data_IF_171901998943
#
_entry.id   IF_171901998943
#
_cell.length_a   1.000
_cell.length_b   1.000
_cell.length_c   1.000
_cell.angle_alpha   90.00
_cell.angle_beta   90.00
_cell.angle_gamma   90.00
#
_symmetry.space_group_name_H-M   'P 1'
#
loop_
_entity.id
_entity.type
_entity.pdbx_description
1 polymer ?
#
# COMPACT_ATOMS: atom_id res chain seq x y z
N UNK A 1 -9.00 -71.82 -35.26
CA UNK A 1 -9.86 -70.99 -34.64
C UNK A 1 -8.72 -70.61 -33.34
N UNK A 2 -8.40 -69.08 -32.86
CA UNK A 2 -7.62 -68.87 -32.04
C UNK A 2 -8.31 -67.47 -31.12
N UNK A 3 -8.58 -67.66 -30.25
CA UNK A 3 -9.19 -67.36 -28.84
C UNK A 3 -8.05 -65.79 -28.17
N UNK A 4 -8.19 -64.72 -28.77
CA UNK A 4 -7.80 -63.59 -28.29
C UNK A 4 -8.21 -62.88 -26.96
N UNK A 5 -7.69 -63.38 -25.92
CA UNK A 5 -7.94 -63.13 -24.59
C UNK A 5 -8.10 -61.47 -24.38
N UNK A 6 -8.91 -60.76 -24.38
CA UNK A 6 -8.87 -58.79 -24.04
C UNK A 6 -8.93 -58.91 -22.36
N UNK A 7 -7.48 -58.53 -22.02
CA UNK A 7 -7.72 -58.00 -21.00
C UNK A 7 -7.67 -56.36 -20.48
N UNK A 8 -8.86 -56.28 -19.94
CA UNK A 8 -9.22 -55.10 -19.39
C UNK A 8 -8.88 -54.58 -18.12
N UNK A 9 -7.77 -53.37 -18.31
CA UNK A 9 -7.07 -52.69 -17.64
C UNK A 9 -8.34 -51.55 -16.95
N UNK A 10 -8.80 -51.51 -15.67
CA UNK A 10 -8.97 -50.65 -14.80
C UNK A 10 -8.15 -49.55 -14.58
N UNK A 11 -8.23 -48.34 -14.75
CA UNK A 11 -7.53 -47.68 -14.36
C UNK A 11 -8.50 -47.10 -13.07
N UNK A 12 -7.81 -47.01 -12.04
CA UNK A 12 -8.09 -47.00 -10.60
C UNK A 12 -7.53 -45.57 -10.48
N UNK A 13 -7.76 -44.34 -11.02
CA UNK A 13 -7.51 -42.86 -10.80
C UNK A 13 -7.64 -42.58 -9.04
N UNK A 14 -6.44 -42.73 -8.79
CA UNK A 14 -5.97 -42.11 -7.09
C UNK A 14 -6.07 -40.62 -7.20
N UNK A 15 -7.40 -40.66 -6.87
CA UNK A 15 -7.48 -38.68 -6.63
C UNK A 15 -6.91 -38.36 -6.01
N UNK A 16 -5.16 -37.92 -5.28
CA UNK A 16 -4.63 -37.25 -4.22
C UNK A 16 -5.69 -36.15 -3.32
N UNK A 17 -6.42 -36.41 -3.12
CA UNK A 17 -7.22 -35.04 -2.05
C UNK A 17 -6.02 -34.50 -1.43
N UNK A 18 -5.59 -32.97 -1.19
CA UNK A 18 -4.93 -32.43 -0.97
C UNK A 18 -5.69 -32.15 0.34
N UNK A 19 -5.10 -32.63 1.59
CA UNK A 19 -5.73 -31.80 2.37
C UNK A 19 -5.95 -30.72 2.48
N UNK A 20 -7.19 -30.04 2.49
CA UNK A 20 -7.79 -29.15 3.01
C UNK A 20 -7.43 -28.94 4.57
N UNK A 21 -6.58 -28.04 4.90
CA UNK A 21 -6.19 -27.96 6.10
C UNK A 21 -7.47 -27.70 7.06
N UNK A 22 -7.55 -28.20 8.15
CA UNK A 22 -9.32 -27.92 8.72
C UNK A 22 -8.94 -27.25 9.92
N UNK A 23 -10.03 -26.09 10.21
CA UNK A 23 -9.39 -24.84 10.84
C UNK A 23 -9.10 -25.47 12.35
N UNK A 24 -8.79 -24.71 13.20
CA UNK A 24 -8.20 -25.29 14.59
C UNK A 24 -9.63 -24.73 15.70
N UNK A 25 -10.25 -25.43 15.71
CA UNK A 25 -11.52 -25.27 16.40
C UNK A 25 -11.90 -24.81 17.45
N UNK A 26 -10.43 -25.46 18.54
CA UNK A 26 -10.13 -25.17 19.64
C UNK A 26 -9.61 -23.89 20.25
N UNK A 27 -8.57 -23.55 19.44
CA UNK A 27 -8.45 -21.94 18.86
C UNK A 27 -9.58 -20.88 18.86
N UNK A 28 -10.29 -21.26 17.91
CA UNK A 28 -11.56 -20.25 17.39
C UNK A 28 -12.11 -20.21 18.50
N UNK A 29 -12.63 -21.14 19.65
CA UNK A 29 -13.30 -21.43 20.78
C UNK A 29 -12.45 -20.36 21.81
N UNK A 30 -11.75 -20.53 22.11
CA UNK A 30 -10.95 -20.03 22.96
C UNK A 30 -10.68 -18.55 22.72
N UNK A 31 -10.76 -18.44 21.19
CA UNK A 31 -10.36 -16.76 21.09
C UNK A 31 -12.09 -15.76 21.35
N UNK A 32 -12.73 -16.74 20.44
CA UNK A 32 -13.93 -16.14 20.77
C UNK A 32 -14.51 -16.03 22.19
N UNK A 33 -14.29 -16.85 23.20
CA UNK A 33 -14.61 -16.99 24.31
C UNK A 33 -14.28 -16.28 25.28
N UNK A 34 -12.65 -16.05 25.01
CA UNK A 34 -11.95 -15.37 26.34
C UNK A 34 -11.16 -13.95 25.81
N UNK A 35 -11.20 -14.25 24.49
CA UNK A 35 -10.28 -13.39 23.33
C UNK A 35 -8.84 -13.28 23.97
N UNK A 36 -8.46 -14.28 24.37
CA UNK A 36 -6.69 -14.80 24.34
C UNK A 36 -6.60 -15.42 23.66
N UNK A 37 -5.71 -15.51 22.85
CA UNK A 37 -5.20 -16.50 22.21
C UNK A 37 -3.62 -15.90 21.18
N UNK A 38 -2.51 -15.73 22.29
CA UNK A 38 -1.94 -15.85 21.94
C UNK A 38 -0.99 -16.96 21.96
N UNK A 39 0.30 -16.64 20.00
CA UNK A 39 0.37 -17.69 19.30
C UNK A 39 -0.84 -19.02 18.94
N UNK A 40 -2.09 -18.49 18.83
CA UNK A 40 -2.45 -19.51 18.76
C UNK A 40 -2.02 -19.63 17.09
N UNK A 41 -2.96 -21.18 16.74
CA UNK A 41 -2.81 -21.52 15.32
C UNK A 41 -4.50 -20.94 14.91
N UNK A 42 -4.52 -19.68 14.26
CA UNK A 42 -6.12 -19.69 13.24
C UNK A 42 -5.79 -19.45 12.01
N UNK A 43 -5.11 -20.26 11.61
CA UNK A 43 -4.81 -20.53 10.18
C UNK A 43 -6.18 -20.76 9.42
N UNK A 44 -6.55 -20.13 8.85
CA UNK A 44 -7.80 -20.46 7.31
C UNK A 44 -9.06 -20.47 8.36
N UNK A 45 -9.27 -19.62 9.92
CA UNK A 45 -9.96 -19.80 10.50
C UNK A 45 -11.41 -18.36 9.88
N UNK A 46 -12.36 -19.20 9.98
CA UNK A 46 -13.55 -18.25 9.44
C UNK A 46 -14.01 -17.13 10.69
N UNK A 47 -13.76 -15.94 10.64
CA UNK A 47 -13.89 -15.16 11.81
C UNK A 47 -14.85 -13.45 11.39
N UNK A 48 -15.53 -13.80 10.49
CA UNK A 48 -16.87 -12.94 9.82
C UNK A 48 -17.40 -12.34 11.13
N UNK A 49 -17.44 -11.22 10.78
CA UNK A 49 -18.45 -10.24 12.22
C UNK A 49 -17.94 -10.69 13.61
N UNK A 50 -16.46 -11.27 14.10
CA UNK A 50 -16.14 -11.36 15.13
C UNK A 50 -15.92 -10.30 15.82
N UNK A 51 -16.39 -10.60 17.07
CA UNK A 51 -16.32 -9.53 18.02
C UNK A 51 -15.16 -9.66 18.82
N UNK A 52 -13.92 -9.05 18.59
CA UNK A 52 -12.58 -9.12 18.91
C UNK A 52 -11.93 -8.29 19.97
N UNK A 53 -12.73 -7.04 19.80
CA UNK A 53 -12.09 -5.97 20.67
C UNK A 53 -11.32 -5.91 22.14
N UNK A 54 -9.94 -5.35 21.85
CA UNK A 54 -9.28 -5.87 22.83
C UNK A 54 -8.69 -7.12 23.40
N UNK A 55 -8.71 -8.07 22.10
CA UNK A 55 -8.55 -9.27 21.70
C UNK A 55 -6.81 -9.12 21.96
N UNK A 56 -5.97 -10.41 22.34
CA UNK A 56 -4.83 -11.03 22.29
C UNK A 56 -4.41 -11.79 21.59
N UNK A 57 -4.29 -11.59 20.74
CA UNK A 57 -3.62 -12.01 19.14
C UNK A 57 -1.98 -12.22 18.99
N UNK A 58 -1.21 -11.96 20.08
CA UNK A 58 0.56 -11.39 19.88
C UNK A 58 0.72 -12.72 19.69
N UNK A 59 1.06 -12.88 18.24
CA UNK A 59 2.04 -13.77 17.48
C UNK A 59 1.01 -15.37 16.98
N UNK A 60 0.12 -14.26 17.06
CA UNK A 60 -1.07 -15.64 16.71
C UNK A 60 -0.95 -16.19 14.94
N UNK A 61 -1.21 -17.12 14.37
CA UNK A 61 -1.16 -17.30 13.34
C UNK A 61 -2.37 -17.20 12.67
N UNK A 62 -2.71 -16.20 11.73
CA UNK A 62 -3.62 -15.94 11.11
C UNK A 62 -3.80 -15.93 9.76
N UNK A 63 -3.06 -16.80 8.75
CA UNK A 63 -2.73 -16.93 7.61
C UNK A 63 -4.06 -17.35 7.10
N UNK A 64 -4.50 -16.48 6.12
CA UNK A 64 -5.87 -16.78 4.94
C UNK A 64 -7.22 -16.86 6.03
N UNK A 65 -6.85 -16.58 7.27
CA UNK A 65 -8.43 -16.32 8.31
C UNK A 65 -9.12 -15.25 7.39
N UNK A 66 -10.15 -15.46 7.91
CA UNK A 66 -11.46 -14.16 7.11
C UNK A 66 -11.85 -13.90 7.93
N UNK A 67 -11.57 -12.77 8.42
CA UNK A 67 -11.64 -11.14 9.17
C UNK A 67 -12.71 -10.65 8.78
N UNK A 68 -13.61 -10.42 7.83
CA UNK A 68 -14.13 -9.51 7.02
C UNK A 68 -15.23 -8.88 7.91
N UNK A 69 -15.31 -7.74 8.26
CA UNK A 69 -16.24 -7.12 9.27
C UNK A 69 -16.15 -7.17 10.85
N UNK A 70 -14.86 -7.79 10.93
CA UNK A 70 -14.74 -8.45 12.41
C UNK A 70 -14.42 -6.56 12.93
N UNK A 71 -14.78 -6.69 14.81
CA UNK A 71 -14.16 -5.84 15.25
C UNK A 71 -13.08 -6.12 16.20
N UNK A 72 -11.65 -5.40 15.51
CA UNK A 72 -10.38 -5.88 16.56
C UNK A 72 -9.96 -4.49 16.88
N UNK A 73 -10.74 -3.65 17.43
CA UNK A 73 -10.60 -2.64 18.13
C UNK A 73 -9.22 -2.49 19.10
N UNK A 74 -8.61 -2.01 19.79
CA UNK A 74 -7.68 -2.14 20.32
C UNK A 74 -7.03 -3.52 20.90
N UNK A 75 -7.02 -4.17 19.50
CA UNK A 75 -6.61 -5.35 19.83
C UNK A 75 -5.20 -5.62 19.91
N UNK A 76 -4.06 -6.61 20.24
CA UNK A 76 -3.10 -6.34 20.25
C UNK A 76 -2.44 -8.10 19.38
N UNK A 77 -2.43 -7.61 18.01
CA UNK A 77 -1.91 -8.30 16.51
C UNK A 77 -0.47 -8.18 16.56
N UNK A 78 0.32 -7.76 17.39
CA UNK A 78 1.95 -7.71 17.84
C UNK A 78 2.42 -8.82 17.30
N UNK A 79 3.63 -9.05 16.37
CA UNK A 79 3.92 -9.97 15.89
C UNK A 79 2.89 -10.95 14.76
N UNK A 80 2.12 -10.96 15.04
CA UNK A 80 0.73 -12.38 14.54
C UNK A 80 0.87 -11.83 13.05
N UNK A 81 0.96 -13.54 12.28
CA UNK A 81 0.96 -13.69 10.92
C UNK A 81 -0.36 -13.15 10.28
N UNK A 82 -0.60 -12.43 9.26
CA UNK A 82 -1.99 -12.08 8.62
C UNK A 82 -1.95 -12.60 7.11
N UNK A 83 -0.25 -13.36 6.76
CA UNK A 83 -0.65 -13.45 5.26
C UNK A 83 -1.90 -14.15 4.52
N UNK A 84 -1.82 -13.07 3.49
CA UNK A 84 -3.29 -13.48 3.13
C UNK A 84 -4.63 -13.74 3.33
N UNK A 85 -4.64 -13.02 4.71
CA UNK A 85 -6.10 -12.84 5.30
C UNK A 85 -7.13 -11.79 4.88
N UNK A 86 -8.23 -12.25 4.80
CA UNK A 86 -9.37 -11.09 4.48
C UNK A 86 -9.95 -10.35 5.44
N UNK A 87 -9.68 -9.13 5.62
CA UNK A 87 -10.12 -7.93 6.88
C UNK A 87 -10.64 -6.98 6.13
N UNK A 88 -11.85 -7.03 5.04
CA UNK A 88 -12.52 -6.15 4.07
C UNK A 88 -13.09 -5.84 5.32
N UNK A 89 -13.13 -4.21 5.66
CA UNK A 89 -14.88 -3.66 6.22
C UNK A 89 -14.13 -4.25 7.70
N UNK A 90 -12.77 -4.33 8.22
CA UNK A 90 -12.66 -4.66 9.60
C UNK A 90 -12.17 -3.98 10.87
N UNK A 91 -12.91 -3.46 11.58
CA UNK A 91 -12.66 -2.00 12.21
C UNK A 91 -11.07 -2.67 13.49
N UNK A 92 -10.31 -1.64 12.97
CA UNK A 92 -8.81 -1.98 13.85
C UNK A 92 -8.22 -0.91 14.20
N UNK A 93 -9.16 -0.03 14.95
CA UNK A 93 -9.02 1.21 15.28
C UNK A 93 -8.27 1.27 16.36
N UNK A 94 -6.96 1.70 16.87
CA UNK A 94 -6.26 1.83 17.52
C UNK A 94 -5.75 -0.04 18.08
N UNK A 95 -5.87 -0.74 17.16
CA UNK A 95 -5.22 -1.85 17.64
C UNK A 95 -3.03 -2.20 17.42
N UNK A 96 -3.15 -3.05 17.84
CA UNK A 96 -1.72 -2.96 17.83
C UNK A 96 -0.93 -3.92 16.97
N UNK A 97 -0.61 -3.49 16.08
CA UNK A 97 0.29 -4.36 14.99
C UNK A 97 1.93 -4.29 14.88
N UNK A 98 2.20 -4.12 15.36
CA UNK A 98 3.89 -3.87 15.21
C UNK A 98 4.55 -5.13 15.42
N UNK A 99 5.10 -5.26 13.95
CA UNK A 99 6.31 -6.55 13.40
C UNK A 99 5.24 -7.57 12.78
N UNK A 100 3.64 -7.48 12.73
CA UNK A 100 2.70 -8.42 11.88
C UNK A 100 3.14 -8.04 10.66
N UNK A 101 3.15 -9.58 9.81
CA UNK A 101 2.93 -9.90 8.94
C UNK A 101 2.08 -9.57 8.06
N UNK A 102 1.27 -8.70 6.87
CA UNK A 102 0.29 -8.61 6.59
C UNK A 102 0.47 -8.40 5.00
N UNK A 103 1.12 -9.29 4.64
CA UNK A 103 1.43 -9.50 3.22
C UNK A 103 0.08 -9.93 2.39
N UNK A 104 -0.45 -9.34 1.48
CA UNK A 104 -1.25 -10.24 0.61
C UNK A 104 -2.74 -9.83 1.47
N UNK A 105 -2.59 -9.49 2.28
CA UNK A 105 -4.10 -9.19 3.33
C UNK A 105 -4.67 -8.09 2.23
N UNK A 106 -5.93 -8.38 2.47
CA UNK A 106 -7.08 -7.45 2.52
C UNK A 106 -7.43 -6.58 3.07
N UNK A 107 -7.12 -5.32 3.38
CA UNK A 107 -7.61 -4.56 4.22
C UNK A 107 -8.68 -3.23 3.08
N UNK A 108 -8.82 -3.81 2.15
CA UNK A 108 -10.07 -2.89 1.71
C UNK A 108 -11.35 -2.64 2.53
N UNK A 109 -11.34 -0.92 2.84
CA UNK A 109 -12.45 -0.12 3.58
C UNK A 109 -12.76 -0.67 4.68
N UNK A 110 -11.28 -0.60 5.59
CA UNK A 110 -10.83 -1.60 6.96
C UNK A 110 -10.69 0.26 7.58
N UNK A 111 -10.64 -0.14 8.76
CA UNK A 111 -10.59 1.26 9.60
C UNK A 111 -9.16 1.80 10.47
N UNK A 112 -7.88 1.76 10.72
CA UNK A 112 -7.37 1.66 10.86
C UNK A 112 -6.70 2.69 11.94
N UNK A 113 -7.85 3.67 12.06
CA UNK A 113 -7.44 4.97 12.57
C UNK A 113 -6.61 4.92 14.43
N UNK A 114 -5.29 5.57 14.07
CA UNK A 114 -4.55 5.13 15.79
C UNK A 114 -4.10 3.83 16.05
N UNK A 115 -4.04 2.95 14.92
CA UNK A 115 -3.35 1.76 14.80
C UNK A 115 -1.96 1.75 14.49
N UNK A 116 -1.23 1.05 15.44
CA UNK A 116 0.10 0.80 15.72
C UNK A 116 0.76 0.34 14.58
N UNK A 117 1.48 -0.12 13.16
CA UNK A 117 2.14 -0.71 12.15
C UNK A 117 3.38 -0.50 12.05
N UNK A 118 3.78 -0.15 13.07
CA UNK A 118 5.47 0.07 13.37
C UNK A 118 5.88 -1.51 12.72
N UNK A 119 7.31 -1.39 11.68
CA UNK A 119 7.55 -2.79 11.11
C UNK A 119 6.51 -3.83 10.48
N UNK A 120 5.73 -3.42 9.94
CA UNK A 120 4.81 -4.19 9.11
C UNK A 120 4.94 -4.65 8.39
N UNK A 121 5.47 -5.98 7.79
CA UNK A 121 5.41 -6.45 6.48
C UNK A 121 3.96 -5.82 5.75
N UNK A 122 3.57 -4.82 5.29
CA UNK A 122 2.12 -4.47 4.70
C UNK A 122 2.44 -4.48 2.75
N UNK A 123 3.38 -4.65 2.90
CA UNK A 123 3.95 -5.00 1.16
C UNK A 123 2.63 -5.81 0.21
N UNK A 124 2.08 -5.16 -0.51
CA UNK A 124 1.48 -6.30 -1.67
C UNK A 124 0.23 -6.19 -0.85
N UNK A 125 -0.28 -5.56 0.54
CA UNK A 125 -1.48 -5.92 1.32
C UNK A 125 -2.48 -4.65 0.25
N UNK A 126 -3.95 -4.98 0.27
CA UNK A 126 -4.66 -4.64 -0.80
C UNK A 126 -5.31 -3.33 0.47
N UNK A 127 -5.10 -2.70 -0.01
CA UNK A 127 -5.60 -1.05 1.26
C UNK A 127 -6.40 0.17 0.34
N UNK A 128 -7.44 -0.83 -0.76
CA UNK A 128 -8.00 0.49 -1.26
C UNK A 128 -9.01 0.83 -0.33
N UNK A 129 -9.49 2.08 0.30
CA UNK A 129 -10.20 2.41 0.80
C UNK A 129 -10.19 2.62 2.41
N UNK A 130 -9.00 2.06 2.05
CA UNK A 130 -8.61 1.65 3.56
C UNK A 130 -8.47 3.22 4.61
N UNK A 131 -9.10 3.31 5.80
CA UNK A 131 -8.98 5.06 6.51
C UNK A 131 -8.03 4.82 7.71
N UNK A 132 -7.23 5.75 8.16
CA UNK A 132 -6.62 5.92 8.53
C UNK A 132 -5.47 5.09 8.70
N UNK A 133 -4.90 4.21 8.03
CA UNK A 133 -3.34 4.05 7.23
C UNK A 133 -2.49 4.83 7.97
N UNK A 134 -1.94 4.30 8.76
CA UNK A 134 -0.69 5.17 9.42
C UNK A 134 0.53 5.60 8.69
N UNK A 135 1.39 6.33 8.85
CA UNK A 135 2.39 7.17 7.60
C UNK A 135 3.03 6.16 8.32
N UNK A 136 3.84 5.91 9.05
CA UNK A 136 4.62 4.68 9.77
C UNK A 136 4.97 3.51 9.21
N UNK A 137 3.85 2.92 8.39
CA UNK A 137 3.57 1.68 7.93
C UNK A 137 4.05 1.74 6.26
N UNK A 138 5.24 0.66 6.10
CA UNK A 138 5.31 0.24 4.53
C UNK A 138 6.85 1.13 4.25
N UNK A 139 7.12 1.05 2.36
CA UNK A 139 8.09 1.25 2.12
C UNK A 139 7.70 2.69 0.96
N UNK A 140 9.49 3.00 0.31
CA UNK A 140 8.95 4.47 -0.17
C UNK A 140 8.27 3.88 -1.46
N UNK A 141 8.04 2.71 -1.80
CA UNK A 141 7.64 2.04 -3.30
C UNK A 141 5.99 2.58 -3.02
N UNK A 142 5.76 2.04 -1.54
CA UNK A 142 3.84 2.11 -1.34
C UNK A 142 4.03 3.96 -1.35
N UNK A 143 4.44 4.08 -0.69
CA UNK A 143 4.23 5.98 -0.39
C UNK A 143 3.66 6.67 -1.70
N UNK A 144 4.91 5.75 -2.87
CA UNK A 144 5.15 6.92 -3.92
C UNK A 144 3.78 6.20 -4.51
N UNK A 145 3.65 5.18 -4.80
CA UNK A 145 1.93 5.12 -5.48
C UNK A 145 1.04 5.40 -5.04
N UNK A 146 1.28 5.34 -3.28
CA UNK A 146 -0.04 6.07 -2.37
C UNK A 146 -0.26 8.04 -3.26
N UNK A 147 0.74 8.98 -3.13
CA UNK A 147 0.99 9.69 -3.31
C UNK A 147 0.21 10.16 -5.17
N UNK A 148 0.94 8.94 -5.94
CA UNK A 148 0.43 9.61 -7.37
C UNK A 148 -0.91 9.17 -7.52
N UNK A 149 -1.76 8.15 -6.70
CA UNK A 149 -3.20 7.55 -6.90
C UNK A 149 -3.73 8.66 -5.82
N UNK A 150 -3.48 9.78 -5.01
CA UNK A 150 -4.07 10.47 -4.12
C UNK A 150 -3.87 12.06 -4.98
N UNK A 151 -2.98 11.85 -6.41
CA UNK A 151 -2.84 13.18 -7.27
C UNK A 151 -3.62 12.87 -8.36
N UNK A 152 -4.05 11.77 -8.41
CA UNK A 152 -4.93 11.43 -9.62
C UNK A 152 -6.75 11.87 -9.26
N UNK A 153 -6.69 11.80 -7.68
CA UNK A 153 -7.72 11.94 -7.30
C UNK A 153 -7.85 13.40 -6.79
N UNK A 154 -6.79 14.49 -6.84
CA UNK A 154 -6.74 15.83 -6.57
C UNK A 154 -6.41 16.01 -5.36
N UNK A 155 -6.53 15.18 -4.43
CA UNK A 155 -6.04 15.03 -2.91
C UNK A 155 -4.36 15.51 -2.44
N UNK A 156 -4.47 17.22 -3.04
CA UNK A 156 -3.20 17.14 -2.68
C UNK A 156 -1.99 17.44 -1.90
N UNK A 157 -2.85 17.87 -0.68
CA UNK A 157 -2.15 17.62 0.36
C UNK A 157 -1.50 16.66 0.98
N UNK A 158 -2.64 15.07 0.91
CA UNK A 158 -2.05 13.81 1.05
C UNK A 158 -1.32 13.11 -0.02
N UNK A 159 -1.11 14.08 -1.14
CA UNK A 159 -0.15 13.49 -1.89
C UNK A 159 0.94 14.16 -1.88
N UNK A 160 1.41 15.52 -1.47
CA UNK A 160 2.32 15.78 -0.59
C UNK A 160 2.60 15.21 0.62
N UNK A 161 2.04 14.99 1.55
CA UNK A 161 2.14 13.95 2.79
C UNK A 161 3.40 12.79 2.27
N UNK A 162 2.28 12.02 1.34
CA UNK A 162 2.88 10.77 0.66
C UNK A 162 4.38 10.93 -0.04
N UNK A 163 4.01 12.13 -0.48
CA UNK A 163 5.65 12.39 -1.13
C UNK A 163 6.90 12.27 0.01
N UNK A 164 6.40 12.94 1.55
CA UNK A 164 7.44 13.46 2.53
C UNK A 164 7.75 11.71 2.63
N UNK A 165 6.49 10.99 3.01
CA UNK A 165 7.09 10.10 3.36
C UNK A 165 8.10 8.65 2.68
N UNK A 166 7.93 8.81 1.15
CA UNK A 166 8.69 8.52 0.27
C UNK A 166 10.20 9.10 0.63
N UNK A 167 10.25 10.69 0.69
CA UNK A 167 11.87 11.57 0.71
C UNK A 167 12.41 10.87 2.18
N UNK A 168 11.32 10.46 2.90
CA UNK A 168 12.19 9.92 4.37
C UNK A 168 13.06 8.98 4.25
N UNK A 169 12.65 8.10 3.34
CA UNK A 169 12.78 6.60 3.52
C UNK A 169 13.76 6.70 1.88
N UNK A 170 13.58 7.13 0.69
CA UNK A 170 14.82 7.51 -0.27
C UNK A 170 14.88 9.00 -0.95
N UNK A 171 15.87 9.45 0.00
CA UNK A 171 16.30 10.44 -0.27
C UNK A 171 16.43 11.15 -0.86
N UNK A 172 16.77 10.33 -1.93
CA UNK A 172 17.56 10.55 -3.80
C UNK A 172 16.28 10.41 -4.76
N UNK A 173 15.42 10.19 -4.38
CA UNK A 173 14.13 10.14 -5.21
C UNK A 173 14.05 11.27 -5.93
N UNK A 174 14.86 11.11 -6.96
CA UNK A 174 14.23 12.25 -8.19
C UNK A 174 12.89 12.40 -8.50
N UNK A 175 11.86 11.48 -8.89
CA UNK A 175 10.39 11.77 -8.72
C UNK A 175 9.75 12.27 -7.83
N UNK A 176 10.43 11.50 -6.76
CA UNK A 176 8.99 12.16 -5.51
C UNK A 176 9.83 13.71 -5.53
N UNK A 177 10.83 14.27 -5.72
CA UNK A 177 10.67 15.39 -5.65
C UNK A 177 9.67 16.00 -6.81
N UNK A 178 9.98 15.70 -8.36
CA UNK A 178 8.89 16.23 -8.98
C UNK A 178 7.38 16.17 -8.56
N UNK A 179 6.96 15.10 -8.37
CA UNK A 179 5.54 14.72 -8.12
C UNK A 179 5.11 15.78 -6.62
N UNK A 180 5.98 15.91 -5.67
CA UNK A 180 5.64 16.80 -4.71
C UNK A 180 5.76 18.04 -5.28
N UNK A 181 6.51 18.99 -6.11
CA UNK A 181 6.83 20.01 -6.56
C UNK A 181 5.19 20.31 -7.67
N UNK A 182 4.95 19.60 -8.01
CA UNK A 182 3.89 19.62 -9.01
C UNK A 182 2.66 19.49 -7.98
N UNK A 183 2.39 18.64 -7.11
CA UNK A 183 1.11 18.73 -6.36
C UNK A 183 1.38 20.02 -5.17
N UNK A 184 2.35 20.41 -4.98
CA UNK A 184 2.42 21.93 -4.42
C UNK A 184 2.46 22.86 -5.30
N UNK A 185 2.33 23.12 -6.56
CA UNK A 185 1.90 24.29 -7.84
C UNK A 185 0.30 24.11 -7.18
N UNK A 186 -0.42 22.69 -8.06
CA UNK A 186 -1.94 22.79 -7.77
C UNK A 186 -2.34 23.49 -6.37
N UNK A 187 -1.82 23.73 -5.27
CA UNK A 187 -1.99 24.24 -3.47
C UNK A 187 -1.83 25.83 -4.05
N UNK A 188 -1.12 26.22 -4.92
CA UNK A 188 -0.47 27.70 -4.79
C UNK A 188 1.15 27.73 -4.05
N UNK A 189 1.70 26.80 -3.62
CA UNK A 189 2.65 26.60 -3.11
C UNK A 189 3.92 26.53 -4.08
N UNK A 190 3.93 28.25 -4.88
CA UNK A 190 5.13 27.65 -5.68
C UNK A 190 6.92 27.79 -5.04
N UNK A 191 7.11 28.60 -3.64
CA UNK A 191 8.10 28.53 -3.85
C UNK A 191 8.90 27.21 -3.20
N UNK A 192 7.62 26.46 -2.50
CA UNK A 192 7.83 25.00 -2.41
C UNK A 192 8.31 24.57 -3.51
N UNK A 193 7.40 24.37 -4.79
CA UNK A 193 7.75 23.62 -6.47
C UNK A 193 8.87 23.72 -6.94
N UNK A 194 9.27 25.64 -6.40
CA UNK A 194 10.51 25.57 -7.27
C UNK A 194 11.46 25.32 -6.49
N UNK A 195 11.68 24.86 -4.98
CA UNK A 195 12.63 23.87 -4.28
C UNK A 195 12.66 22.29 -4.19
N UNK A 196 11.54 21.86 -4.52
CA UNK A 196 11.68 20.65 -5.02
C UNK A 196 11.98 20.22 -6.41
N UNK A 197 11.54 21.02 -7.40
CA UNK A 197 11.99 20.85 -8.84
C UNK A 197 13.78 21.41 -9.09
N UNK A 198 14.54 21.86 -8.28
CA UNK A 198 15.24 22.50 -8.50
C UNK A 198 16.47 20.92 -7.60
N UNK A 199 16.13 20.51 -6.68
CA UNK A 199 16.53 19.26 -6.44
C UNK A 199 16.33 18.13 -7.40
N UNK A 200 15.05 18.09 -7.78
CA UNK A 200 14.81 17.05 -8.64
C UNK A 200 15.83 17.22 -9.90
N UNK A 201 16.07 18.31 -10.81
CA UNK A 201 16.94 18.63 -11.46
C UNK A 201 18.50 18.32 -11.18
N UNK A 202 19.26 18.38 -10.25
CA UNK A 202 20.32 17.66 -9.75
C UNK A 202 20.40 16.48 -9.26
N UNK A 203 19.24 15.74 -8.99
CA UNK A 203 19.40 14.26 -8.92
C UNK A 203 19.20 13.32 -10.24
N UNK A 204 18.37 13.68 -11.11
CA UNK A 204 18.40 13.36 -12.10
C UNK A 204 19.54 13.42 -13.22
N UNK A 205 20.02 14.80 -12.89
CA UNK A 205 21.86 14.76 -13.72
C UNK A 205 22.94 13.84 -13.32
N UNK A 206 22.54 13.89 -11.31
CA UNK A 206 23.53 12.97 -10.93
C UNK A 206 22.93 11.13 -11.43
N UNK A 207 22.02 11.14 -11.91
CA UNK A 207 21.16 9.65 -12.30
C UNK A 207 21.74 9.75 -14.01
N UNK A 208 22.14 10.41 -14.45
CA UNK A 208 22.21 10.43 -16.16
C UNK A 208 21.21 10.74 -17.03
N UNK A 209 20.14 10.78 -16.11
CA UNK A 209 18.18 11.08 -16.80
C UNK A 209 18.44 12.93 -17.36
N UNK A 210 19.09 13.00 -18.03
CA UNK A 210 19.55 14.32 -18.79
C UNK A 210 18.58 14.98 -18.90
N UNK A 211 17.63 14.99 -20.04
CA UNK A 211 16.20 14.85 -20.24
C UNK A 211 15.14 15.75 -19.10
N UNK A 212 14.84 14.82 -18.00
CA UNK A 212 14.35 14.71 -16.96
C UNK A 212 15.01 16.21 -16.18
N UNK A 213 16.37 16.13 -16.15
CA UNK A 213 16.51 17.23 -15.66
C UNK A 213 16.52 18.46 -15.97
N UNK A 214 16.65 18.73 -17.30
CA UNK A 214 16.27 20.03 -18.23
C UNK A 214 14.99 20.03 -17.79
N UNK A 215 13.93 19.06 -17.89
CA UNK A 215 12.82 19.29 -17.68
C UNK A 215 12.07 19.91 -16.47
N UNK A 216 12.72 19.20 -15.39
CA UNK A 216 12.74 19.53 -13.98
C UNK A 216 13.39 21.42 -13.73
N UNK A 217 14.59 21.53 -14.33
CA UNK A 217 15.30 22.86 -14.13
C UNK A 217 14.68 23.94 -15.13
N UNK A 218 13.88 23.40 -16.45
CA UNK A 218 13.12 24.45 -16.99
C UNK A 218 11.68 24.72 -15.99
N UNK A 219 11.10 24.09 -14.95
CA UNK A 219 9.87 23.95 -14.44
C UNK A 219 10.78 25.02 -13.28
N UNK A 220 11.50 25.01 -12.68
CA UNK A 220 12.45 25.73 -11.40
C UNK A 220 12.35 27.14 -12.02
N UNK A 221 12.79 27.40 -13.21
CA UNK A 221 13.68 28.87 -13.76
C UNK A 221 12.22 29.21 -13.90
N UNK A 222 10.93 28.83 -14.76
CA UNK A 222 9.63 29.52 -15.14
C UNK A 222 9.24 29.35 -13.81
N UNK A 223 8.96 29.25 -12.86
CA UNK A 223 8.53 29.66 -11.49
C UNK A 223 9.09 30.90 -11.26
N UNK A 224 10.64 30.71 -11.10
CA UNK A 224 11.25 31.53 -10.75
C UNK A 224 11.01 33.03 -11.56
N UNK A 225 11.05 33.14 -12.83
CA UNK A 225 10.73 33.76 -13.44
C UNK A 225 9.49 33.38 -14.08
N UNK A 226 8.32 34.22 -14.03
CA UNK A 226 6.94 34.17 -14.45
C UNK A 226 7.23 34.99 -15.48
N UNK A 227 6.37 34.84 -17.18
CA UNK A 227 6.87 35.45 -17.95
C UNK A 227 5.68 36.87 -17.71
N UNK A 228 5.90 37.99 -17.87
CA UNK A 228 4.95 39.12 -17.69
C UNK A 228 3.77 39.00 -18.33
N UNK A 229 3.12 38.04 -19.43
CA UNK A 229 2.10 38.86 -19.94
C UNK A 229 0.59 37.81 -20.06
N UNK A 230 0.10 38.02 -19.41
CA UNK A 230 -1.44 37.27 -19.60
C UNK A 230 -2.41 37.29 -20.94
N UNK A 231 -1.50 37.42 -22.36
CA UNK A 231 -2.38 37.14 -23.48
C UNK A 231 -2.50 35.66 -23.57
N UNK A 232 -3.54 35.23 -23.66
CA UNK A 232 -3.77 33.83 -24.31
C UNK A 232 -2.77 32.73 -24.75
N UNK A 233 -2.07 31.95 -23.64
CA UNK A 233 -0.86 30.80 -24.10
C UNK A 233 -0.07 31.14 -23.59
N UNK A 234 0.83 31.87 -22.92
CA UNK A 234 2.27 31.97 -22.16
C UNK A 234 3.00 30.99 -21.24
N UNK A 235 2.47 31.35 -20.16
CA UNK A 235 2.85 30.70 -18.72
C UNK A 235 2.17 29.48 -18.75
N UNK A 236 1.17 29.57 -18.68
CA UNK A 236 0.34 28.57 -18.79
C UNK A 236 0.52 27.19 -19.72
N UNK A 237 0.88 27.50 -21.18
CA UNK A 237 1.44 26.57 -22.34
C UNK A 237 2.81 25.97 -22.04
N UNK A 238 3.72 26.86 -21.33
CA UNK A 238 5.36 26.14 -21.01
C UNK A 238 5.26 25.12 -19.70
N UNK A 239 4.09 25.95 -18.77
CA UNK A 239 4.40 24.96 -18.17
C UNK A 239 3.66 23.63 -18.15
N UNK A 240 2.50 23.96 -18.68
CA UNK A 240 1.66 22.49 -19.60
C UNK A 240 2.57 21.63 -20.12
N UNK A 241 3.10 22.12 -21.20
CA UNK A 241 3.94 21.45 -21.91
C UNK A 241 5.41 20.63 -21.04
N UNK A 242 6.26 20.95 -19.73
CA UNK A 242 7.00 20.77 -19.05
C UNK A 242 6.76 19.52 -18.30
N UNK A 243 4.98 20.01 -18.06
CA UNK A 243 4.55 18.83 -16.94
C UNK A 243 4.13 17.79 -17.79
N UNK A 244 4.08 17.97 -19.28
CA UNK A 244 3.57 16.67 -20.12
C UNK A 244 4.70 15.98 -20.32
N UNK A 245 6.06 16.33 -20.43
CA UNK A 245 7.10 15.93 -20.29
C UNK A 245 7.50 14.98 -19.46
N UNK A 246 7.43 15.50 -18.10
CA UNK A 246 7.82 14.87 -16.92
C UNK A 246 6.16 13.82 -16.20
N UNK A 247 5.14 14.18 -16.79
CA UNK A 247 4.24 12.87 -16.83
C UNK A 247 4.48 11.67 -17.35
N UNK A 248 5.57 11.77 -18.39
CA UNK A 248 5.59 9.96 -18.99
C UNK A 248 6.56 9.92 -17.48
N UNK A 249 7.41 10.11 -16.76
CA UNK A 249 7.90 9.40 -15.43
C UNK A 249 7.12 8.98 -14.57
N UNK A 250 5.48 8.91 -14.80
CA UNK A 250 4.28 8.56 -14.23
C UNK A 250 3.39 7.75 -15.01
N UNK A 251 3.88 7.18 -16.28
CA UNK A 251 3.51 6.50 -16.96
C UNK A 251 3.74 5.49 -17.31
N UNK A 252 5.21 5.13 -16.65
CA UNK A 252 5.84 4.39 -17.49
C UNK A 252 6.47 3.53 -16.17
N UNK A 253 6.16 2.71 -15.76
CA UNK A 253 5.94 1.65 -14.86
C UNK A 253 4.62 0.84 -13.79
#
# INVERSE_FOLDING_TARGET
>A
MIRTKLSVVTLISIGVALPVQAENLDHVRQLLSTKQCANCDLTGAGLVFAQLSGANLTGANLAGANLSQANLTGANLSGANLSGATLSGANLQGAKLTGANLQGTDLTRSYLVGSELTGTQIEAAIIQNAIGLPTTAGNAEMFYQMAMEAGKRRQYERAIENFNQVLVRKPDSAPAFIGRAMARLELGDQKGAIVDSERAAALFEQQGDKESAKNAGTLAQTLKNPPKERSGGGFGQTVVNVLGGLLQLFLVR
#
